data_IF_266810793602
#
_entry.id   IF_266810793602
#
_cell.length_a   1.000
_cell.length_b   1.000
_cell.length_c   1.000
_cell.angle_alpha   90.00
_cell.angle_beta   90.00
_cell.angle_gamma   90.00
#
_symmetry.space_group_name_H-M   'P 1'
#
loop_
_entity.id
_entity.type
_entity.pdbx_description
1 polymer ?
#
# COMPACT_ATOMS: atom_id res chain seq x y z
N UNK A 1 -25.85 19.62 -5.50
CA UNK A 1 -24.57 20.24 -4.71
C UNK A 1 -23.54 20.95 -5.20
N UNK A 2 -23.03 22.25 -4.77
CA UNK A 2 -22.25 22.85 -5.84
C UNK A 2 -21.21 22.38 -6.10
N UNK A 3 -20.36 22.17 -7.73
CA UNK A 3 -20.21 21.34 -8.36
C UNK A 3 -18.48 21.38 -7.65
N UNK A 4 -18.26 22.28 -6.91
CA UNK A 4 -16.81 22.99 -6.18
C UNK A 4 -16.41 21.60 -5.43
N UNK A 5 -17.78 21.60 -4.44
CA UNK A 5 -17.88 20.54 -3.27
C UNK A 5 -17.55 18.80 -3.67
N UNK A 6 -18.60 18.95 -4.70
CA UNK A 6 -18.64 17.20 -4.93
C UNK A 6 -17.14 16.82 -5.49
N UNK A 7 -16.44 17.84 -6.22
CA UNK A 7 -15.08 17.67 -6.66
C UNK A 7 -13.92 17.54 -5.31
N UNK A 8 -13.99 18.53 -4.32
CA UNK A 8 -13.32 17.99 -3.44
C UNK A 8 -13.91 17.26 -2.73
N UNK A 9 -15.21 16.17 -2.44
CA UNK A 9 -15.75 15.23 -1.88
C UNK A 9 -15.16 13.97 -2.65
N UNK A 10 -14.78 13.79 -3.93
CA UNK A 10 -14.24 13.02 -4.66
C UNK A 10 -12.90 12.50 -4.43
N UNK A 11 -11.99 13.98 -4.56
CA UNK A 11 -10.59 13.94 -4.52
C UNK A 11 -10.70 13.69 -3.10
N UNK A 12 -11.26 13.76 -1.57
CA UNK A 12 -10.91 13.37 -0.47
C UNK A 12 -11.21 11.89 -0.29
N UNK A 13 -12.29 11.37 -0.52
CA UNK A 13 -12.55 9.60 -0.46
C UNK A 13 -11.48 9.21 -1.40
N UNK A 14 -10.37 9.38 -2.44
CA UNK A 14 -9.86 9.02 -3.21
C UNK A 14 -8.60 9.19 -2.52
N UNK A 15 -8.61 10.40 -2.10
CA UNK A 15 -7.17 10.33 -0.93
C UNK A 15 -6.86 8.88 -0.02
N UNK A 16 -8.51 8.66 0.98
CA UNK A 16 -8.09 8.18 1.86
C UNK A 16 -8.49 6.36 1.26
N UNK A 17 -8.32 6.25 0.41
CA UNK A 17 -8.25 5.05 -0.15
C UNK A 17 -6.46 5.18 -0.41
N UNK A 18 -6.11 6.36 -1.07
CA UNK A 18 -4.48 6.29 -1.87
C UNK A 18 -3.41 5.93 -0.97
N UNK A 19 -3.90 6.76 0.08
CA UNK A 19 -2.08 6.77 1.01
C UNK A 19 -2.78 6.03 2.60
N UNK A 20 -3.82 5.67 2.69
CA UNK A 20 -3.95 4.47 3.79
C UNK A 20 -3.06 3.18 2.78
N UNK A 21 -3.58 2.92 1.43
CA UNK A 21 -2.79 2.45 0.89
C UNK A 21 -1.45 1.75 1.21
N UNK A 22 -0.52 3.00 0.54
CA UNK A 22 0.63 3.67 0.30
C UNK A 22 1.34 3.02 1.80
N UNK A 23 0.53 3.69 2.92
CA UNK A 23 0.84 3.72 4.30
C UNK A 23 1.49 2.21 4.83
N UNK A 24 -0.03 1.39 4.48
CA UNK A 24 0.41 0.21 4.78
C UNK A 24 1.35 -0.77 3.83
N UNK A 25 1.78 -0.14 3.01
CA UNK A 25 2.74 -0.88 2.05
C UNK A 25 4.30 -0.42 2.67
N UNK A 26 4.22 0.68 3.12
CA UNK A 26 5.25 0.99 3.88
C UNK A 26 5.69 0.58 5.11
N UNK A 27 4.76 0.35 6.04
CA UNK A 27 5.01 -0.31 6.84
C UNK A 27 5.64 -2.20 6.90
N UNK A 28 4.94 -2.59 6.29
CA UNK A 28 5.74 -4.13 5.09
C UNK A 28 7.28 -4.13 4.99
N UNK A 29 7.19 -2.65 4.11
CA UNK A 29 8.50 -3.00 3.51
C UNK A 29 9.59 -2.89 4.85
N UNK A 30 9.01 -1.89 5.98
CA UNK A 30 9.71 -1.59 6.83
C UNK A 30 9.74 -3.01 8.20
N UNK A 31 9.39 -3.73 7.95
CA UNK A 31 9.29 -4.87 8.42
C UNK A 31 10.07 -6.32 7.92
N UNK A 32 9.99 -6.02 6.31
CA UNK A 32 10.84 -6.84 5.50
C UNK A 32 12.37 -6.61 5.60
N UNK A 33 12.46 -5.36 5.70
CA UNK A 33 13.85 -4.70 5.83
C UNK A 33 14.47 -4.84 7.41
N UNK A 34 13.75 -4.55 8.41
CA UNK A 34 13.87 -5.13 9.96
C UNK A 34 14.26 -6.87 9.69
N UNK A 35 13.46 -7.62 9.41
CA UNK A 35 13.63 -8.96 9.29
C UNK A 35 14.85 -9.25 8.19
N UNK A 36 14.90 -8.78 7.68
CA UNK A 36 16.56 -9.38 6.95
C UNK A 36 17.47 -8.84 7.43
N UNK A 37 17.72 -7.61 7.90
CA UNK A 37 18.70 -6.86 9.43
C UNK A 37 19.27 -8.60 10.02
N UNK A 38 17.52 -8.98 10.62
CA UNK A 38 17.63 -9.88 11.91
C UNK A 38 18.37 -11.52 11.19
N UNK A 39 18.12 -11.49 9.88
CA UNK A 39 18.23 -13.10 9.44
C UNK A 39 19.79 -13.20 9.01
N UNK A 40 19.83 -11.80 8.31
CA UNK A 40 21.41 -11.87 7.60
C UNK A 40 21.07 -12.47 6.20
N UNK A 41 22.43 -12.28 5.81
CA UNK A 41 22.42 -13.56 3.90
C UNK A 41 22.42 -14.34 4.15
N UNK A 42 21.46 -15.17 5.14
CA UNK A 42 21.30 -16.58 4.80
C UNK A 42 20.18 -17.41 3.49
N UNK A 43 21.20 -18.05 2.92
CA UNK A 43 20.70 -18.30 1.40
C UNK A 43 19.06 -19.50 1.84
N UNK A 44 18.69 -19.98 2.61
CA UNK A 44 17.74 -20.73 2.88
C UNK A 44 16.64 -20.30 2.70
N UNK A 45 16.12 -18.56 3.26
CA UNK A 45 15.29 -17.54 3.14
C UNK A 45 15.23 -16.86 1.67
N UNK A 46 14.14 -18.03 1.06
CA UNK A 46 13.59 -17.09 -0.68
C UNK A 46 12.99 -15.68 -0.21
N UNK A 47 12.94 -14.46 -0.68
CA UNK A 47 12.51 -13.49 -0.44
C UNK A 47 10.76 -13.62 -1.29
N UNK A 48 10.12 -12.70 -0.80
CA UNK A 48 8.68 -12.87 -1.88
C UNK A 48 8.81 -12.15 -2.65
N UNK A 49 8.63 -12.56 -3.85
CA UNK A 49 8.18 -12.02 -5.15
C UNK A 49 7.53 -10.60 -5.53
N UNK A 50 8.20 -9.63 -5.82
CA UNK A 50 7.59 -8.02 -5.90
C UNK A 50 6.37 -8.55 -6.88
N UNK A 51 6.35 -9.43 -7.73
CA UNK A 51 4.92 -9.67 -8.17
C UNK A 51 3.56 -9.83 -7.78
N UNK A 52 3.92 -10.22 -6.30
CA UNK A 52 2.77 -10.48 -5.58
C UNK A 52 2.14 -9.08 -5.11
N UNK A 53 2.90 -7.89 -5.34
CA UNK A 53 2.06 -6.77 -5.06
C UNK A 53 0.99 -6.65 -6.10
N UNK A 54 0.39 -7.25 -6.72
CA UNK A 54 -0.47 -7.23 -8.12
C UNK A 54 -1.65 -7.50 -7.50
N UNK A 55 -1.72 -8.03 -6.25
CA UNK A 55 -2.90 -8.88 -5.19
C UNK A 55 -2.22 -8.18 -3.85
N UNK A 56 -3.42 -6.91 -3.73
CA UNK A 56 -2.86 -5.99 -2.47
C UNK A 56 -2.62 -6.70 -0.74
N UNK A 57 -3.58 -7.55 -0.96
CA UNK A 57 -3.39 -8.97 0.51
C UNK A 57 -2.40 -9.72 0.25
N UNK A 58 -2.09 -10.03 -0.85
CA UNK A 58 -1.11 -11.55 -1.08
C UNK A 58 0.21 -11.25 -0.77
N UNK A 59 0.89 -10.37 -1.09
CA UNK A 59 2.17 -10.07 -0.15
C UNK A 59 2.46 -9.56 0.72
N UNK A 60 1.90 -8.96 1.40
CA UNK A 60 1.34 -8.64 2.92
C UNK A 60 1.30 -10.08 3.42
N UNK A 61 -0.04 -11.21 3.22
CA UNK A 61 0.22 -12.24 4.03
C UNK A 61 1.25 -13.31 3.36
N UNK A 62 1.97 -13.26 2.33
CA UNK A 62 3.37 -14.11 2.33
C UNK A 62 4.51 -13.97 3.22
N UNK A 63 4.79 -12.40 3.24
CA UNK A 63 6.00 -11.66 3.91
C UNK A 63 5.65 -12.64 5.42
N UNK A 64 4.39 -11.93 5.90
CA UNK A 64 3.95 -12.36 7.55
C UNK A 64 4.40 -13.75 7.42
N UNK A 65 3.70 -15.38 6.40
CA UNK A 65 4.07 -16.57 6.67
C UNK A 65 5.50 -16.36 6.65
N UNK A 66 6.14 -15.95 5.77
CA UNK A 66 8.06 -16.06 5.88
C UNK A 66 8.22 -15.52 7.12
N UNK A 67 7.73 -14.36 7.95
CA UNK A 67 8.07 -13.82 9.20
C UNK A 67 7.98 -15.16 10.26
N UNK A 68 7.06 -15.62 10.36
CA UNK A 68 6.49 -16.66 11.30
C UNK A 68 7.25 -17.75 11.28
N UNK A 69 7.81 -18.01 9.92
CA UNK A 69 8.19 -19.98 9.61
C UNK A 69 9.73 -19.29 10.00
N UNK A 70 10.11 -18.24 9.65
CA UNK A 70 12.04 -17.62 10.41
C UNK A 70 11.51 -17.35 11.58
N UNK A 71 11.22 -16.85 12.78
CA UNK A 71 10.88 -16.47 14.14
C UNK A 71 10.88 -18.33 14.70
N UNK A 72 9.80 -18.77 14.15
CA UNK A 72 10.01 -20.47 14.65
C UNK A 72 10.99 -21.36 14.65
N UNK A 73 11.70 -21.43 13.23
CA UNK A 73 12.82 -21.96 13.38
C UNK A 73 14.60 -21.35 14.10
N UNK A 74 14.43 -19.75 14.68
CA UNK A 74 15.69 -19.59 15.20
C UNK A 74 14.68 -19.39 16.72
N UNK A 75 13.92 -19.83 17.33
CA UNK A 75 14.14 -19.74 18.55
C UNK A 75 14.24 -18.22 19.25
N UNK A 76 13.85 -17.36 18.41
CA UNK A 76 13.82 -16.33 18.85
C UNK A 76 13.01 -15.45 19.89
N UNK A 77 13.69 -14.71 20.57
CA UNK A 77 13.31 -14.13 21.88
C UNK A 77 11.47 -13.06 21.41
N UNK A 78 10.81 -13.47 22.89
CA UNK A 78 9.35 -13.11 22.94
C UNK A 78 9.23 -11.51 22.35
N UNK A 79 10.43 -11.05 22.57
CA UNK A 79 10.19 -9.24 22.70
C UNK A 79 10.29 -9.15 20.95
N UNK A 80 11.22 -10.33 19.97
CA UNK A 80 11.11 -9.89 18.62
C UNK A 80 10.20 -10.76 17.72
N UNK A 81 9.10 -11.23 18.36
CA UNK A 81 7.99 -12.05 17.88
C UNK A 81 6.63 -10.90 18.01
N UNK A 82 6.88 -10.38 19.05
CA UNK A 82 5.70 -9.37 19.73
C UNK A 82 6.21 -8.08 18.50
N UNK A 83 7.39 -7.36 18.41
CA UNK A 83 7.41 -6.25 17.21
C UNK A 83 6.90 -6.89 16.14
N UNK A 84 7.00 -7.60 15.52
CA UNK A 84 7.13 -8.54 14.19
C UNK A 84 5.11 -8.53 13.98
N UNK A 85 4.72 -8.98 15.37
CA UNK A 85 3.15 -8.98 15.59
C UNK A 85 2.26 -7.66 15.33
N UNK A 86 3.02 -6.96 16.22
CA UNK A 86 2.65 -5.50 15.98
C UNK A 86 2.87 -4.23 14.75
N UNK A 87 4.03 -5.03 14.07
CA UNK A 87 4.22 -4.20 12.43
C UNK A 87 2.66 -4.85 11.57
N UNK A 88 2.55 -5.76 11.75
CA UNK A 88 1.55 -6.77 10.84
C UNK A 88 0.26 -6.63 11.57
N UNK A 89 -0.09 -5.99 12.62
CA UNK A 89 -1.37 -5.33 12.89
C UNK A 89 -1.53 -3.88 12.48
N UNK A 90 -0.33 -2.63 12.04
CA UNK A 90 -0.60 -1.50 12.10
C UNK A 90 -0.72 -1.59 10.16
N UNK A 91 0.15 -2.08 9.65
CA UNK A 91 -0.27 -2.56 8.38
C UNK A 91 -1.42 -2.76 7.70
N UNK A 92 -2.20 -3.85 8.98
CA UNK A 92 -3.86 -4.66 8.07
C UNK A 92 -4.58 -3.64 8.64
N UNK A 93 -4.36 -2.35 9.84
CA UNK A 93 -5.25 -1.29 9.80
C UNK A 93 -5.51 -0.45 8.81
N UNK A 94 -3.91 0.24 8.53
CA UNK A 94 -4.08 1.02 7.33
C UNK A 94 -4.66 0.48 6.10
N UNK A 95 -4.97 -0.61 5.46
CA UNK A 95 -5.07 -1.62 4.57
C UNK A 95 -6.58 -1.64 4.89
N UNK A 96 -7.49 -1.55 6.37
CA UNK A 96 -8.62 -1.74 6.74
C UNK A 96 -9.25 -0.18 5.88
N UNK A 97 -8.37 0.88 6.53
CA UNK A 97 -8.73 2.23 5.87
C UNK A 97 -8.88 2.09 4.77
N UNK A 98 -7.73 2.03 4.24
CA UNK A 98 -7.41 2.19 2.43
C UNK A 98 -8.85 1.36 1.87
N UNK A 99 -9.53 0.28 2.29
CA UNK A 99 -10.55 -0.68 1.87
C UNK A 99 -12.04 0.31 2.37
N UNK A 100 -12.11 1.34 3.43
CA UNK A 100 -12.92 1.76 3.42
C UNK A 100 -12.77 3.03 2.50
N UNK A 101 -12.10 3.80 2.54
CA UNK A 101 -11.76 4.34 1.90
C UNK A 101 -12.00 4.10 0.09
N UNK A 102 -11.84 3.17 0.10
CA UNK A 102 -12.48 2.14 -1.72
C UNK A 102 -13.55 2.56 -1.95
N UNK A 103 -14.25 1.70 -1.07
CA UNK A 103 -15.74 1.76 -0.89
C UNK A 103 -16.49 3.29 -0.82
N UNK A 104 -16.42 4.27 -0.10
CA UNK A 104 -17.05 5.14 0.38
C UNK A 104 -16.63 6.21 -1.51
N UNK A 105 -15.64 6.32 -2.05
CA UNK A 105 -15.37 6.16 -3.44
C UNK A 105 -15.73 6.25 -4.33
N UNK A 106 -15.72 4.71 -4.32
CA UNK A 106 -16.69 3.46 -5.68
C UNK A 106 -18.37 4.27 -4.78
N UNK A 107 -18.88 4.26 -4.47
CA UNK A 107 -20.08 5.21 -3.87
C UNK A 107 -20.38 6.46 -4.29
N UNK A 108 -19.56 7.22 -4.29
CA UNK A 108 -19.30 8.84 -4.22
C UNK A 108 -19.39 8.57 -5.96
N UNK A 109 -18.41 8.20 -6.32
CA UNK A 109 -18.48 8.09 -7.98
C UNK A 109 -19.31 7.57 -8.15
N UNK A 110 -20.07 6.53 -8.40
CA UNK A 110 -21.44 6.34 -8.83
C UNK A 110 -22.81 7.04 -8.58
N UNK A 111 -22.76 8.12 -7.14
CA UNK A 111 -23.54 8.65 -6.91
C UNK A 111 -23.25 9.94 -8.36
N UNK A 112 -21.89 10.75 -8.02
CA UNK A 112 -21.44 11.50 -9.26
C UNK A 112 -22.08 11.41 -10.56
N UNK A 113 -21.68 10.31 -11.23
CA UNK A 113 -21.47 9.71 -12.51
C UNK A 113 -23.12 9.74 -12.64
N UNK A 114 -24.08 9.01 -11.59
CA UNK A 114 -25.21 9.49 -11.82
C UNK A 114 -25.99 10.85 -12.21
N UNK A 115 -25.93 11.79 -11.37
CA UNK A 115 -25.81 12.96 -11.41
C UNK A 115 -25.53 13.52 -12.80
N UNK A 116 -24.24 13.97 -12.83
CA UNK A 116 -23.63 14.63 -14.10
C UNK A 116 -23.95 14.15 -15.27
N UNK A 117 -23.95 12.48 -15.56
CA UNK A 117 -24.51 12.15 -16.71
C UNK A 117 -25.44 11.08 -16.42
N UNK A 118 -26.89 11.32 -16.54
CA UNK A 118 -28.30 10.42 -15.96
C UNK A 118 -28.35 9.60 -17.21
N UNK A 119 -28.11 10.03 -18.66
CA UNK A 119 -27.93 9.31 -19.33
C UNK A 119 -27.22 7.77 -19.86
N UNK A 120 -26.47 8.08 -19.31
CA UNK A 120 -25.75 7.04 -19.62
C UNK A 120 -25.21 5.98 -18.88
N UNK A 121 -24.74 4.82 -19.38
CA UNK A 121 -25.36 3.38 -18.58
C UNK A 121 -24.30 3.97 -17.01
N UNK A 122 -24.01 2.99 -15.97
CA UNK A 122 -23.07 3.43 -14.84
C UNK A 122 -22.57 2.41 -14.74
N UNK A 123 -21.99 1.16 -15.51
CA UNK A 123 -21.07 0.64 -15.52
C UNK A 123 -20.13 1.65 -15.97
N UNK A 124 -20.31 2.69 -16.87
CA UNK A 124 -19.09 3.45 -16.86
C UNK A 124 -18.10 3.40 -15.99
N UNK A 125 -18.83 4.01 -14.57
CA UNK A 125 -17.29 4.17 -13.83
C UNK A 125 -16.07 2.79 -13.23
N UNK A 126 -16.66 1.51 -13.89
CA UNK A 126 -15.50 0.51 -13.53
C UNK A 126 -14.97 1.00 -14.62
N UNK A 127 -14.28 1.83 -15.62
CA UNK A 127 -12.75 2.01 -16.08
C UNK A 127 -12.28 3.12 -14.95
N UNK A 128 -13.48 4.14 -15.04
CA UNK A 128 -12.88 4.86 -13.79
C UNK A 128 -11.85 4.35 -12.70
N UNK A 129 -12.68 3.77 -11.78
CA UNK A 129 -12.40 2.71 -10.63
C UNK A 129 -10.78 1.94 -11.19
N UNK A 130 -10.94 2.07 -11.93
CA UNK A 130 -9.54 0.93 -12.27
C UNK A 130 -8.42 1.68 -12.75
N UNK A 131 -8.50 2.84 -13.07
CA UNK A 131 -7.37 3.95 -13.74
C UNK A 131 -7.28 4.27 -12.18
N UNK A 132 -8.15 4.29 -11.63
CA UNK A 132 -7.87 5.28 -9.85
C UNK A 132 -6.43 4.34 -8.95
N UNK A 133 -7.17 2.71 -9.29
CA UNK A 133 -6.91 1.88 -8.66
C UNK A 133 -5.43 1.61 -8.98
N UNK A 134 -5.12 1.53 -10.77
CA UNK A 134 -3.67 1.34 -11.13
C UNK A 134 -3.14 2.47 -10.72
N UNK A 135 -3.59 3.87 -10.98
CA UNK A 135 -2.51 5.38 -10.40
C UNK A 135 -1.99 4.97 -8.87
N UNK A 136 -3.30 4.37 -8.10
CA UNK A 136 -2.90 4.38 -7.02
C UNK A 136 -1.27 2.92 -6.38
N UNK A 137 -1.49 2.16 -6.87
CA UNK A 137 -0.54 0.78 -7.17
C UNK A 137 0.74 1.65 -7.59
N UNK A 138 0.65 1.75 -8.69
CA UNK A 138 1.65 2.41 -9.73
C UNK A 138 2.90 3.57 -8.72
N UNK A 139 1.97 4.69 -8.08
CA UNK A 139 2.40 5.66 -6.94
C UNK A 139 2.99 4.88 -6.00
N UNK A 140 2.42 3.83 -5.25
CA UNK A 140 3.22 2.99 -4.45
C UNK A 140 4.41 2.39 -4.68
N UNK A 141 4.32 1.87 -5.63
CA UNK A 141 5.47 1.24 -6.09
C UNK A 141 6.42 1.55 -6.85
N UNK A 142 6.54 3.54 -7.19
CA UNK A 142 7.26 4.45 -7.85
C UNK A 142 8.01 4.50 -6.15
N UNK A 143 7.31 4.92 -5.18
CA UNK A 143 7.72 5.55 -4.17
C UNK A 143 8.42 5.31 -3.06
N UNK A 144 8.27 3.95 -3.33
CA UNK A 144 8.49 2.54 -2.55
C UNK A 144 10.11 1.97 -3.42
N UNK A 145 10.08 2.17 -4.51
CA UNK A 145 11.02 1.72 -5.27
C UNK A 145 12.35 2.46 -4.53
N UNK A 146 13.68 1.27 -4.33
CA UNK A 146 14.46 2.29 -3.94
C UNK A 146 15.61 3.30 -5.08
N UNK A 147 15.24 3.27 -6.17
CA UNK A 147 15.46 4.29 -7.12
C UNK A 147 15.23 5.69 -6.60
N UNK A 148 14.47 5.86 -6.21
CA UNK A 148 13.80 7.48 -5.82
C UNK A 148 14.88 8.10 -4.42
N UNK A 149 15.10 6.89 -3.17
CA UNK A 149 15.60 7.43 -2.21
C UNK A 149 17.51 7.48 -3.00
N UNK A 150 17.86 6.46 -3.31
CA UNK A 150 18.94 6.84 -4.63
C UNK A 150 19.10 7.99 -5.23
N UNK A 151 17.95 8.54 -5.87
CA UNK A 151 18.00 9.82 -6.55
C UNK A 151 17.87 11.00 -5.96
N UNK A 152 17.11 10.92 -4.63
CA UNK A 152 16.98 11.93 -3.81
C UNK A 152 18.69 11.78 -3.04
N UNK A 153 18.78 10.93 -2.44
CA UNK A 153 20.28 10.96 -1.85
C UNK A 153 21.48 11.19 -2.65
N UNK A 154 21.61 11.06 -4.17
CA UNK A 154 22.15 11.20 -4.86
C UNK A 154 22.08 12.93 -5.14
N UNK A 155 21.43 13.80 -5.68
CA UNK A 155 21.19 15.06 -5.60
C UNK A 155 21.77 15.69 -4.47
N UNK A 156 21.45 15.60 -3.34
CA UNK A 156 21.49 16.01 -1.88
C UNK A 156 23.25 15.82 -1.69
N UNK A 157 23.67 14.88 -2.42
CA UNK A 157 24.73 14.72 -1.97
C UNK A 157 26.02 15.48 -3.28
N UNK A 158 25.48 15.14 -4.26
CA UNK A 158 25.64 16.30 -5.73
C UNK A 158 25.84 17.86 -5.16
N UNK A 159 24.89 18.42 -4.24
CA UNK A 159 24.73 19.88 -3.72
C UNK A 159 26.04 20.29 -2.79
N UNK A 160 26.19 19.27 -1.92
CA UNK A 160 27.22 19.65 -1.30
C UNK A 160 28.57 19.40 -1.27
N UNK A 161 29.30 19.20 -2.92
CA UNK A 161 30.78 19.57 -3.29
C UNK A 161 30.40 20.88 -4.20
#
# INVERSE_FOLDING_TARGET
>A
MNAFMDFLSFIGEWLLYTFPFYQGCLEIMEQVSELTKLIGEDPNYKEVSPWFWVVPFLKPYLERRRALEIVRERNMNENDLYSLLMFSDRASAWFFVSLAGFFKGTSLTYELFKEYFPHHNPLWIVPIIWLIITLTIFNAVYRLSGERATRIIRNFLSHRR
#
